data_IF_878303869393
#
_entry.id   IF_878303869393
#
_cell.length_a   1.000
_cell.length_b   1.000
_cell.length_c   1.000
_cell.angle_alpha   90.00
_cell.angle_beta   90.00
_cell.angle_gamma   90.00
#
_symmetry.space_group_name_H-M   'P 1'
#
loop_
_entity.id
_entity.type
_entity.pdbx_description
1 polymer ?
#
# COMPACT_ATOMS: atom_id res chain seq x y z
N UNK A 1 0.81 2.54 22.71
CA UNK A 1 1.67 3.91 22.79
C UNK A 1 3.06 3.18 22.17
N UNK A 2 3.66 3.89 21.40
CA UNK A 2 4.72 4.35 20.85
C UNK A 2 5.88 4.62 21.97
N UNK A 3 6.64 3.37 22.22
CA UNK A 3 8.07 3.44 23.13
C UNK A 3 9.47 4.24 22.71
N UNK A 4 9.98 5.18 23.34
CA UNK A 4 11.70 4.75 22.58
C UNK A 4 12.52 3.80 22.40
N UNK A 5 13.32 3.76 21.72
CA UNK A 5 14.64 3.29 21.57
C UNK A 5 15.04 2.59 23.13
N UNK A 6 15.22 1.40 22.79
CA UNK A 6 16.63 0.75 24.08
C UNK A 6 17.59 1.75 24.06
N UNK A 7 18.54 1.78 25.55
CA UNK A 7 19.72 2.11 25.56
C UNK A 7 20.19 1.98 25.06
N UNK A 8 21.46 3.29 24.65
CA UNK A 8 22.17 3.21 23.70
C UNK A 8 21.80 2.89 22.14
N UNK A 9 20.37 2.68 21.64
CA UNK A 9 19.94 2.46 20.29
C UNK A 9 19.60 3.74 20.25
N UNK A 10 19.35 4.37 18.67
CA UNK A 10 18.82 5.66 18.37
C UNK A 10 17.42 5.16 16.92
N UNK A 11 16.54 5.68 17.04
CA UNK A 11 15.48 5.22 15.99
C UNK A 11 16.16 6.15 14.85
N UNK A 12 15.91 5.00 13.67
CA UNK A 12 16.33 5.48 12.66
C UNK A 12 15.00 5.46 11.29
N UNK A 13 14.63 5.95 10.27
CA UNK A 13 13.86 5.94 9.42
C UNK A 13 14.61 6.03 7.89
N UNK A 14 13.72 5.19 6.88
CA UNK A 14 14.01 5.33 5.31
C UNK A 14 12.73 5.39 4.76
N UNK A 15 13.03 5.72 3.40
CA UNK A 15 11.91 5.48 2.73
C UNK A 15 12.44 4.42 1.74
N UNK A 16 11.51 3.28 0.89
CA UNK A 16 11.90 2.05 0.40
C UNK A 16 10.79 2.43 -0.83
N UNK A 17 11.59 2.31 -1.50
CA UNK A 17 10.64 1.09 -3.47
C UNK A 17 10.89 -0.14 -3.54
N UNK A 18 10.24 -0.55 -4.27
CA UNK A 18 9.86 -2.50 -4.46
C UNK A 18 9.53 -2.80 -5.57
N UNK A 19 9.65 -3.57 -6.46
CA UNK A 19 8.76 -4.52 -7.21
C UNK A 19 8.29 -5.92 -6.15
N UNK A 20 6.77 -5.63 -5.87
CA UNK A 20 6.10 -6.34 -5.20
C UNK A 20 6.04 -7.97 -5.74
N UNK A 21 5.97 -7.60 -7.46
CA UNK A 21 5.80 -8.73 -8.06
C UNK A 21 7.23 -10.44 -7.59
N UNK A 22 8.02 -9.68 -7.29
CA UNK A 22 9.23 -10.76 -6.54
C UNK A 22 8.51 -11.16 -5.00
N UNK A 23 8.11 -10.53 -4.52
CA UNK A 23 7.50 -10.94 -2.82
C UNK A 23 6.11 -11.21 -2.65
N UNK A 24 6.04 -12.00 -1.67
CA UNK A 24 4.57 -12.38 -0.97
C UNK A 24 4.22 -11.27 -0.11
N UNK A 25 4.39 -10.24 -0.68
CA UNK A 25 3.67 -8.88 0.45
C UNK A 25 5.26 -8.43 1.50
N UNK A 26 4.69 -7.41 2.16
CA UNK A 26 5.36 -6.75 2.79
C UNK A 26 5.72 -7.34 4.08
N UNK A 27 5.04 -7.81 4.72
CA UNK A 27 4.79 -8.34 6.51
C UNK A 27 5.69 -9.68 6.27
N UNK A 28 6.42 -10.19 6.84
CA UNK A 28 7.20 -11.22 7.27
C UNK A 28 5.74 -12.52 7.46
N UNK A 29 6.11 -13.90 6.44
CA UNK A 29 5.09 -14.79 6.81
C UNK A 29 6.48 -15.76 6.71
N UNK A 30 6.34 -16.98 7.27
CA UNK A 30 6.76 -18.39 7.34
C UNK A 30 7.29 -18.42 6.01
N UNK A 31 7.99 -19.20 5.93
CA UNK A 31 8.30 -20.06 4.06
C UNK A 31 8.24 -19.30 2.96
N UNK A 32 7.79 -18.30 3.00
CA UNK A 32 8.08 -17.18 1.74
C UNK A 32 8.97 -16.09 2.07
N UNK A 33 9.33 -15.49 0.83
CA UNK A 33 9.99 -14.39 0.55
C UNK A 33 9.55 -13.03 0.46
N UNK A 34 9.62 -11.88 1.38
CA UNK A 34 8.68 -10.61 2.04
C UNK A 34 9.55 -9.73 1.66
N UNK A 35 9.04 -8.62 1.39
CA UNK A 35 10.18 -7.60 1.50
C UNK A 35 10.54 -7.19 3.07
N UNK A 36 10.01 -7.42 3.81
CA UNK A 36 10.08 -6.65 5.16
C UNK A 36 11.36 -7.59 5.80
N UNK A 37 10.97 -9.44 5.14
CA UNK A 37 12.21 -10.26 5.75
C UNK A 37 13.29 -9.79 5.38
N UNK A 38 13.65 -9.52 3.80
CA UNK A 38 14.77 -9.05 2.73
C UNK A 38 15.49 -7.81 3.77
N UNK A 39 14.48 -6.97 3.92
CA UNK A 39 15.17 -5.64 4.55
C UNK A 39 15.80 -6.27 6.16
N UNK A 40 15.11 -6.56 6.93
CA UNK A 40 15.73 -7.17 8.32
C UNK A 40 16.64 -8.32 8.53
N UNK A 41 17.32 -9.07 7.53
CA UNK A 41 17.80 -10.13 7.31
C UNK A 41 19.10 -9.22 6.71
N UNK A 42 18.92 -8.29 5.94
CA UNK A 42 19.95 -7.72 4.99
C UNK A 42 20.28 -6.34 6.20
N UNK A 43 19.60 -5.89 6.68
CA UNK A 43 20.15 -4.69 8.16
C UNK A 43 20.93 -5.90 9.47
N UNK A 44 20.56 -6.74 9.70
CA UNK A 44 21.01 -7.56 10.64
C UNK A 44 22.58 -8.25 10.53
N UNK A 45 22.54 -8.85 9.15
CA UNK A 45 23.78 -8.84 8.27
C UNK A 45 24.98 -7.52 8.38
N UNK A 46 24.09 -6.78 7.94
CA UNK A 46 25.16 -5.58 8.06
C UNK A 46 25.48 -4.62 9.66
N UNK A 47 24.38 -4.68 10.13
CA UNK A 47 24.76 -4.14 11.46
C UNK A 47 25.18 -5.14 12.64
N UNK A 48 24.65 -6.06 12.58
CA UNK A 48 25.27 -7.34 13.65
C UNK A 48 24.18 -7.24 14.72
N UNK A 49 23.04 -6.97 14.59
CA UNK A 49 22.30 -7.90 16.29
C UNK A 49 20.40 -7.84 15.38
N UNK A 50 20.12 -8.43 15.99
CA UNK A 50 18.48 -8.09 15.75
C UNK A 50 17.55 -7.04 15.14
N UNK A 51 16.92 -7.07 14.65
CA UNK A 51 16.53 -5.57 14.30
C UNK A 51 15.09 -5.95 13.98
N UNK A 52 14.31 -4.71 14.37
CA UNK A 52 12.48 -5.22 14.57
C UNK A 52 12.28 -4.08 13.54
N UNK A 53 11.65 -4.08 12.21
CA UNK A 53 10.99 -3.24 11.46
C UNK A 53 9.89 -2.93 11.59
N UNK A 54 9.58 -1.90 11.81
CA UNK A 54 8.52 -1.23 11.48
C UNK A 54 7.93 -0.51 9.97
N UNK A 55 6.85 -0.80 9.61
CA UNK A 55 6.65 -0.01 8.08
C UNK A 55 5.08 0.93 8.92
N UNK A 56 4.70 1.77 7.41
CA UNK A 56 3.84 2.34 7.73
C UNK A 56 2.56 2.21 7.09
N UNK A 57 2.65 1.26 5.95
CA UNK A 57 1.27 0.07 5.55
C UNK A 57 2.00 -0.88 4.87
N UNK A 58 0.82 -1.93 5.47
CA UNK A 58 1.17 -3.31 4.72
C UNK A 58 1.12 -3.80 2.89
N UNK A 59 1.84 -4.02 2.38
CA UNK A 59 1.28 -4.34 1.25
C UNK A 59 1.28 -5.52 0.55
N UNK A 60 0.09 -5.95 0.40
CA UNK A 60 -0.69 -7.60 -0.74
C UNK A 60 0.47 -7.83 -1.57
N UNK A 61 0.81 -9.03 -1.58
CA UNK A 61 1.50 -10.35 -2.66
C UNK A 61 1.57 -9.09 -4.23
N UNK A 62 2.51 -9.08 -4.64
CA UNK A 62 2.31 -8.20 -6.09
C UNK A 62 1.95 -7.03 -5.84
N UNK A 63 2.06 -6.10 -5.26
CA UNK A 63 1.00 -4.84 -4.75
C UNK A 63 3.20 -4.02 -4.47
N UNK A 64 3.30 -3.12 -5.32
CA UNK A 64 4.59 -2.08 -5.25
C UNK A 64 4.47 -1.12 -4.10
N UNK A 65 5.67 -0.60 -3.90
CA UNK A 65 5.90 0.86 -3.58
C UNK A 65 6.86 1.90 -3.99
N UNK A 66 6.60 2.76 -4.52
CA UNK A 66 7.71 3.99 -4.54
C UNK A 66 8.25 4.72 -3.46
N UNK A 67 7.45 4.84 -2.36
CA UNK A 67 7.06 5.82 -1.11
C UNK A 67 7.08 5.40 0.13
N UNK A 68 7.68 3.73 0.44
CA UNK A 68 7.03 3.18 1.33
C UNK A 68 8.26 3.61 2.44
N UNK A 69 7.81 4.23 3.92
CA UNK A 69 8.87 3.94 5.16
C UNK A 69 8.89 3.18 5.99
N UNK A 70 10.03 2.87 6.63
CA UNK A 70 10.19 2.19 7.64
C UNK A 70 10.83 2.80 8.65
N UNK A 71 10.68 2.36 9.83
CA UNK A 71 11.74 2.61 11.26
C UNK A 71 11.86 1.94 11.46
N UNK A 72 12.93 1.77 12.38
CA UNK A 72 13.85 0.80 13.02
C UNK A 72 14.93 1.16 14.18
N UNK A 73 15.16 0.22 15.23
CA UNK A 73 16.20 1.18 16.63
C UNK A 73 17.39 0.47 15.96
N UNK A 74 18.76 0.71 16.00
CA UNK A 74 19.79 0.42 16.31
C UNK A 74 20.90 1.65 16.44
N UNK A 75 21.99 0.85 16.96
CA UNK A 75 23.25 1.65 17.81
C UNK A 75 23.70 2.54 16.53
N UNK A 76 24.58 3.51 16.99
CA UNK A 76 25.14 4.77 16.54
C UNK A 76 26.14 4.06 14.90
N UNK A 77 25.64 4.19 13.62
CA UNK A 77 26.32 3.68 12.41
C UNK A 77 26.93 4.75 11.58
N UNK A 78 27.89 4.26 10.78
CA UNK A 78 27.81 5.13 9.44
C UNK A 78 26.40 5.04 8.49
N UNK A 79 25.94 6.35 8.25
CA UNK A 79 24.24 6.17 7.43
C UNK A 79 24.38 5.89 5.92
N UNK A 80 25.48 6.52 5.33
CA UNK A 80 25.66 6.24 4.11
C UNK A 80 26.45 4.85 3.74
N UNK A 81 27.40 4.35 4.71
CA UNK A 81 27.95 3.19 4.36
C UNK A 81 26.74 2.28 4.37
N UNK A 82 26.04 2.26 5.69
CA UNK A 82 24.56 1.31 5.78
C UNK A 82 23.90 1.26 4.50
N UNK A 83 23.42 2.63 4.13
CA UNK A 83 22.33 2.19 2.73
C UNK A 83 23.20 1.92 1.45
N UNK A 84 24.00 2.37 0.88
CA UNK A 84 24.41 1.55 0.37
C UNK A 84 25.23 0.30 0.22
N UNK A 85 25.45 -0.34 1.32
CA UNK A 85 24.97 -1.94 1.67
C UNK A 85 23.80 -2.73 1.59
N UNK A 86 22.90 -1.94 2.45
CA UNK A 86 21.22 -2.34 2.01
C UNK A 86 21.17 -2.64 0.20
N UNK A 87 21.75 -1.55 -0.26
CA UNK A 87 20.89 -1.54 -1.62
C UNK A 87 21.53 -2.54 -2.86
N UNK A 88 22.88 -2.96 -2.09
CA UNK A 88 23.63 -3.58 -2.59
C UNK A 88 23.08 -5.22 -2.13
N UNK A 89 22.64 -5.87 -1.02
CA UNK A 89 22.10 -6.82 -0.63
C UNK A 89 21.08 -6.98 -1.45
N UNK A 90 19.84 -6.11 -1.18
CA UNK A 90 18.30 -5.70 -1.88
C UNK A 90 18.23 -5.54 -2.97
N UNK A 91 19.45 -5.40 -3.94
CA UNK A 91 19.38 -5.08 -4.91
C UNK A 91 18.74 -6.56 -5.97
N UNK A 92 17.98 -6.79 -7.23
CA UNK A 92 17.56 -5.21 -8.09
C UNK A 92 15.93 -4.82 -7.77
N UNK A 93 15.50 -5.49 -6.68
CA UNK A 93 13.83 -5.58 -6.52
C UNK A 93 13.80 -4.47 -5.47
N UNK A 94 14.81 -4.17 -4.16
CA UNK A 94 14.52 -2.92 -3.23
C UNK A 94 15.15 -2.34 -3.38
N UNK A 95 14.92 -0.70 -3.57
CA UNK A 95 15.91 0.12 -2.72
C UNK A 95 15.40 0.76 -2.14
N UNK A 96 16.89 1.45 -0.57
CA UNK A 96 16.67 1.95 0.61
C UNK A 96 16.97 3.51 -0.22
N UNK A 97 16.34 4.57 0.35
CA UNK A 97 16.93 5.99 0.46
C UNK A 97 16.83 6.82 1.72
N UNK A 98 16.88 7.90 2.04
CA UNK A 98 17.08 8.74 3.20
C UNK A 98 17.14 8.67 4.22
N UNK A 99 18.14 7.37 4.26
CA UNK A 99 18.13 6.64 5.94
C UNK A 99 18.68 7.86 6.81
N UNK A 100 18.03 8.00 7.96
CA UNK A 100 18.42 8.78 8.32
C UNK A 100 17.92 8.56 10.44
N UNK A 101 18.57 9.51 10.84
CA UNK A 101 18.48 8.74 12.27
C UNK A 101 16.87 10.19 12.77
N UNK A 102 16.15 9.67 13.51
CA UNK A 102 14.91 10.49 13.40
C UNK A 102 14.51 10.81 15.13
N UNK A 103 13.03 11.00 15.37
CA UNK A 103 12.90 11.06 16.82
C UNK A 103 12.86 10.03 17.80
N UNK A 104 12.98 9.69 18.57
CA UNK A 104 12.96 8.65 19.14
C UNK A 104 11.23 7.75 19.73
N UNK A 105 9.85 9.14 19.27
CA UNK A 105 9.11 8.44 19.39
C UNK A 105 8.71 8.32 17.75
N UNK A 106 8.99 8.89 16.90
CA UNK A 106 8.87 8.42 15.57
C UNK A 106 8.35 6.79 15.33
N UNK A 107 7.29 6.38 14.40
CA UNK A 107 6.63 4.94 14.33
C UNK A 107 6.37 5.05 12.88
N UNK A 108 6.90 4.34 11.94
CA UNK A 108 6.96 4.61 10.23
C UNK A 108 4.89 4.40 9.93
N UNK A 109 4.43 3.75 11.52
CA UNK A 109 3.31 3.53 11.37
C UNK A 109 1.80 4.33 11.70
N UNK A 110 2.50 4.66 12.85
CA UNK A 110 1.89 5.32 14.16
C UNK A 110 1.87 6.81 13.83
N UNK A 111 2.79 7.02 13.38
CA UNK A 111 3.45 8.86 13.17
C UNK A 111 2.63 8.86 11.70
N UNK A 112 1.78 8.19 10.71
CA UNK A 112 1.75 8.52 9.31
C UNK A 112 0.39 9.51 9.32
N UNK A 113 0.29 10.00 8.91
CA UNK A 113 -1.33 10.90 8.65
C UNK A 113 -1.91 10.59 7.75
N UNK A 114 -1.36 10.33 6.27
CA UNK A 114 -2.17 9.84 5.23
C UNK A 114 -1.17 8.78 4.37
N UNK A 115 -1.74 8.19 3.47
CA UNK A 115 -0.86 7.50 2.29
C UNK A 115 -1.29 7.28 1.39
N UNK A 116 -0.79 7.26 0.10
CA UNK A 116 -1.52 7.83 -1.34
C UNK A 116 -0.49 6.61 -2.23
N UNK A 117 -1.90 6.08 -2.57
CA UNK A 117 -1.38 4.84 -3.86
C UNK A 117 -2.25 5.64 -5.25
N UNK A 118 -1.18 5.18 -5.98
CA UNK A 118 -1.63 5.14 -7.65
C UNK A 118 -2.05 3.47 -8.04
N UNK A 119 -2.83 3.41 -8.67
CA UNK A 119 -3.58 2.18 -9.35
C UNK A 119 -3.45 3.01 -11.37
N UNK A 120 -2.29 1.47 -11.66
CA UNK A 120 -2.57 1.70 -12.98
C UNK A 120 -2.99 0.72 -13.71
N UNK A 121 -3.78 0.83 -14.85
CA UNK A 121 -4.43 -0.20 -15.90
C UNK A 121 -3.96 0.27 -17.51
N UNK A 122 -3.24 -0.19 -18.06
CA UNK A 122 -3.47 -0.46 -19.37
C UNK A 122 -4.58 -0.34 -20.48
N UNK A 123 -5.37 0.15 -20.71
CA UNK A 123 -6.71 0.94 -21.55
C UNK A 123 -6.39 0.61 -23.08
N UNK A 124 -6.05 -0.44 -23.73
CA UNK A 124 -5.49 -0.20 -24.75
C UNK A 124 -6.18 -1.78 -25.60
N UNK A 125 -6.11 -1.64 -27.25
CA UNK A 125 -6.91 -3.03 -27.60
C UNK A 125 -5.82 -4.00 -27.31
N UNK A 126 -4.57 -3.87 -27.35
CA UNK A 126 -3.14 -4.90 -26.83
C UNK A 126 -2.87 -4.61 -25.57
N UNK A 127 -1.93 -5.99 -25.37
CA UNK A 127 -1.07 -5.48 -23.83
C UNK A 127 -0.01 -5.06 -24.82
N UNK A 128 0.62 -4.45 -23.35
CA UNK A 128 2.33 -4.26 -23.40
C UNK A 128 2.95 -5.22 -22.56
N UNK A 129 4.37 -5.79 -23.04
CA UNK A 129 4.65 -6.98 -22.43
C UNK A 129 5.82 -6.28 -21.55
N UNK A 130 6.25 -4.82 -21.58
CA UNK A 130 7.02 -3.60 -20.62
C UNK A 130 6.50 -3.02 -19.09
N UNK A 131 4.50 -3.04 -19.32
CA UNK A 131 3.98 -2.59 -18.42
C UNK A 131 3.38 -3.93 -17.34
N UNK A 132 2.96 -5.16 -18.47
CA UNK A 132 2.35 -5.92 -17.75
C UNK A 132 2.74 -5.94 -16.53
N UNK A 133 3.63 -5.81 -15.26
CA UNK A 133 4.29 -6.22 -14.15
C UNK A 133 3.92 -5.24 -13.38
N UNK A 134 3.46 -3.77 -13.73
CA UNK A 134 3.16 -2.28 -13.15
C UNK A 134 1.74 -1.69 -13.93
N UNK A 135 0.92 -3.13 -13.97
CA UNK A 135 -0.21 -2.45 -15.00
C UNK A 135 -1.22 -3.54 -15.25
N UNK A 136 -2.74 -3.22 -14.71
CA UNK A 136 -3.72 -4.19 -15.45
C UNK A 136 -4.39 -3.79 -16.38
N UNK A 137 -3.80 -4.73 -17.33
CA UNK A 137 -4.35 -5.16 -18.75
C UNK A 137 -5.88 -5.05 -18.68
N UNK A 138 -6.83 -3.73 -19.78
CA UNK A 138 -7.83 -3.86 -20.16
C UNK A 138 -8.10 -3.66 -21.24
N UNK A 139 -8.56 -4.89 -22.90
CA UNK A 139 -8.65 -4.34 -23.75
C UNK A 139 -10.02 -3.18 -23.97
N UNK A 140 -11.26 -3.55 -23.42
CA UNK A 140 -12.44 -2.83 -23.39
C UNK A 140 -12.72 -1.29 -22.66
N UNK A 141 -12.90 -0.54 -23.81
CA UNK A 141 -12.24 0.89 -23.83
C UNK A 141 -13.91 1.21 -22.12
N UNK A 142 -12.99 1.90 -21.64
CA UNK A 142 -13.44 2.44 -20.58
C UNK A 142 -14.19 3.92 -20.45
N UNK A 143 -15.47 4.07 -19.70
CA UNK A 143 -16.24 5.23 -19.54
C UNK A 143 -15.30 6.05 -17.93
N UNK A 144 -14.39 6.30 -18.51
CA UNK A 144 -13.64 7.66 -17.37
C UNK A 144 -14.20 8.42 -16.74
N UNK A 145 -15.03 8.93 -17.66
CA UNK A 145 -16.44 10.43 -17.02
C UNK A 145 -17.01 9.89 -16.08
N UNK A 146 -17.59 8.47 -16.10
CA UNK A 146 -18.58 7.90 -15.30
C UNK A 146 -17.40 7.26 -13.95
N UNK A 147 -16.11 7.29 -14.14
CA UNK A 147 -15.64 6.14 -12.95
C UNK A 147 -15.20 7.52 -12.23
N UNK A 148 -14.95 8.68 -12.93
CA UNK A 148 -14.91 9.35 -11.68
C UNK A 148 -15.63 10.03 -11.08
N UNK A 149 -16.91 10.47 -12.16
CA UNK A 149 -17.78 10.73 -11.42
C UNK A 149 -18.35 10.07 -9.94
N UNK A 150 -18.33 8.61 -10.19
CA UNK A 150 -18.74 7.53 -9.10
C UNK A 150 -17.71 7.34 -7.93
N UNK A 151 -16.35 7.44 -8.55
CA UNK A 151 -15.00 7.62 -7.26
C UNK A 151 -15.48 8.77 -6.46
N UNK A 152 -16.19 10.11 -6.57
CA UNK A 152 -16.73 10.90 -5.37
C UNK A 152 -17.61 10.57 -4.13
N UNK A 153 -17.94 9.42 -4.66
CA UNK A 153 -18.77 8.63 -4.00
C UNK A 153 -18.27 8.56 -2.48
N UNK A 154 -16.99 7.87 -2.83
CA UNK A 154 -15.91 7.26 -1.56
C UNK A 154 -15.03 8.15 -1.05
N UNK A 155 -15.39 9.64 -1.01
CA UNK A 155 -14.65 10.87 -0.43
C UNK A 155 -15.19 10.88 1.07
N UNK A 156 -14.45 11.02 2.06
CA UNK A 156 -15.41 11.37 3.23
C UNK A 156 -14.76 10.01 4.18
N UNK A 157 -15.27 10.47 5.05
CA UNK A 157 -15.48 8.97 6.43
C UNK A 157 -16.54 8.03 5.66
N UNK A 158 -16.37 7.04 5.96
CA UNK A 158 -17.27 5.62 5.60
C UNK A 158 -16.95 4.38 6.12
N UNK A 159 -18.06 3.92 6.43
CA UNK A 159 -17.63 1.77 6.77
C UNK A 159 -17.36 1.52 5.22
N UNK A 160 -15.95 0.86 5.06
CA UNK A 160 -16.04 0.24 4.16
C UNK A 160 -16.13 -0.99 3.94
N UNK A 161 -16.76 -1.82 4.60
CA UNK A 161 -16.97 -3.22 4.93
C UNK A 161 -17.42 -3.65 3.57
N UNK A 162 -17.84 -3.04 2.27
CA UNK A 162 -18.31 -3.39 1.07
C UNK A 162 -16.69 -3.75 0.16
N UNK A 163 -15.85 -2.71 0.62
CA UNK A 163 -14.50 -2.85 -0.37
C UNK A 163 -13.80 -3.92 0.64
N UNK A 164 -13.50 -3.86 1.70
CA UNK A 164 -12.29 -4.58 2.88
C UNK A 164 -12.45 -6.18 3.04
N UNK A 165 -11.51 -6.75 2.90
CA UNK A 165 -11.92 -8.32 3.91
C UNK A 165 -11.82 -7.74 5.37
N UNK A 166 -12.70 -8.20 5.46
CA UNK A 166 -12.74 -8.51 7.39
C UNK A 166 -11.85 -8.62 7.95
N UNK A 167 -11.37 -8.37 9.14
CA UNK A 167 -10.23 -8.97 10.22
C UNK A 167 -10.63 -9.22 11.33
N UNK A 168 -9.85 -9.43 12.44
CA UNK A 168 -9.88 -9.86 13.77
C UNK A 168 -9.17 -9.09 14.00
N UNK A 169 -8.83 -8.42 15.47
CA UNK A 169 -7.97 -8.53 16.29
C UNK A 169 -8.46 -8.64 17.53
N UNK A 170 -7.38 -8.55 18.39
CA UNK A 170 -6.98 -9.62 19.87
C UNK A 170 -7.27 -7.77 20.59
N UNK A 171 -8.15 -7.37 21.71
CA UNK A 171 -8.19 -6.22 22.22
C UNK A 171 -8.77 -6.97 23.92
N UNK A 172 -7.94 -6.62 24.54
CA UNK A 172 -7.86 -7.30 25.76
C UNK A 172 -7.82 -8.72 25.97
N UNK A 173 -7.07 -9.47 25.08
CA UNK A 173 -7.02 -11.07 25.22
C UNK A 173 -8.39 -11.72 24.47
N UNK A 174 -9.85 -10.62 24.17
CA UNK A 174 -10.85 -10.97 22.83
C UNK A 174 -10.32 -10.92 21.74
N UNK A 175 -11.06 -11.62 20.63
CA UNK A 175 -11.37 -11.69 19.40
C UNK A 175 -12.50 -10.64 19.32
N UNK A 176 -12.48 -9.37 18.85
CA UNK A 176 -13.17 -8.23 17.90
C UNK A 176 -12.97 -8.18 16.77
N UNK A 177 -13.95 -7.90 16.00
CA UNK A 177 -13.60 -7.52 14.54
C UNK A 177 -13.42 -6.08 14.27
N UNK A 178 -11.84 -5.80 13.74
CA UNK A 178 -11.27 -4.86 13.44
C UNK A 178 -12.67 -3.59 12.98
N UNK A 179 -12.50 -2.61 13.45
CA UNK A 179 -13.18 -1.29 12.35
C UNK A 179 -12.99 -0.97 10.92
N UNK A 180 -13.58 -1.38 9.99
CA UNK A 180 -13.82 -0.54 8.83
C UNK A 180 -14.15 0.59 8.08
N UNK A 181 -14.27 1.40 9.53
CA UNK A 181 -14.58 3.06 9.40
C UNK A 181 -13.01 3.43 8.69
N UNK A 182 -13.64 4.34 7.64
CA UNK A 182 -11.86 4.99 6.47
C UNK A 182 -12.58 6.14 6.58
N UNK A 183 -11.36 7.09 6.56
CA UNK A 183 -11.72 8.78 5.87
C UNK A 183 -10.96 8.88 4.66
N UNK A 184 -11.36 8.71 3.36
CA UNK A 184 -10.66 8.87 1.94
C UNK A 184 -10.62 10.20 1.54
N UNK A 185 -9.47 11.01 1.66
CA UNK A 185 -9.16 12.52 1.71
C UNK A 185 -9.74 12.91 0.15
N UNK A 186 -8.79 12.08 -0.59
CA UNK A 186 -9.23 11.89 -2.56
C UNK A 186 -9.40 11.14 -3.40
N UNK A 187 -9.50 11.23 -4.18
CA UNK A 187 -9.70 9.88 -5.06
C UNK A 187 -9.89 11.12 -6.50
N UNK A 188 -8.69 10.40 -7.67
CA UNK A 188 -8.54 11.09 -8.91
C UNK A 188 -8.66 10.05 -10.10
N UNK A 189 -9.25 10.15 -10.90
CA UNK A 189 -9.14 8.74 -12.31
C UNK A 189 -8.74 9.82 -13.40
N UNK A 190 -7.96 9.65 -13.35
CA UNK A 190 -6.91 10.11 -14.74
C UNK A 190 -6.62 9.41 -16.48
N UNK A 191 -7.05 10.24 -17.41
CA UNK A 191 -6.43 9.79 -19.07
C UNK A 191 -5.15 10.14 -18.71
N UNK A 192 -4.25 9.14 -18.91
CA UNK A 192 -2.97 9.41 -19.19
C UNK A 192 -2.14 8.85 -20.53
N UNK A 193 -3.13 9.00 -21.31
CA UNK A 193 -3.09 8.04 -22.80
C UNK A 193 -3.13 6.40 -23.09
N UNK A 194 -2.66 5.51 -23.22
CA UNK A 194 -2.88 4.42 -22.68
C UNK A 194 -3.36 3.87 -21.33
N UNK A 195 -2.95 5.03 -20.70
CA UNK A 195 -3.06 4.27 -19.16
C UNK A 195 -3.94 5.39 -18.99
N UNK A 196 -4.54 4.46 -17.88
CA UNK A 196 -5.68 5.10 -16.78
C UNK A 196 -4.96 4.84 -15.29
N UNK A 197 -5.39 6.37 -14.77
CA UNK A 197 -4.30 6.09 -13.35
C UNK A 197 -5.64 6.84 -12.35
N UNK A 198 -6.00 5.97 -11.14
CA UNK A 198 -6.49 5.96 -9.81
C UNK A 198 -5.47 6.75 -8.94
N UNK A 199 -5.94 7.59 -8.08
CA UNK A 199 -5.25 8.15 -7.63
C UNK A 199 -6.02 7.93 -6.47
N UNK A 200 -5.33 7.67 -5.10
CA UNK A 200 -6.42 7.16 -4.13
C UNK A 200 -5.55 7.87 -2.55
N UNK A 201 -5.95 9.20 -2.13
CA UNK A 201 -5.23 9.50 -0.57
C UNK A 201 -6.31 9.00 0.40
N UNK A 202 -5.78 8.71 1.94
CA UNK A 202 -6.74 8.58 2.83
C UNK A 202 -5.99 8.68 3.92
N UNK A 203 -6.62 9.12 5.53
CA UNK A 203 -5.79 8.37 6.54
C UNK A 203 -5.55 7.10 7.05
N UNK A 204 -5.94 6.13 6.11
CA UNK A 204 -5.87 5.05 6.33
C UNK A 204 -6.17 3.70 5.43
N UNK A 205 -5.92 2.53 5.34
CA UNK A 205 -6.61 1.44 4.68
C UNK A 205 -7.15 0.60 5.13
N UNK A 206 -8.35 -0.06 4.77
CA UNK A 206 -8.50 -1.48 5.07
C UNK A 206 -7.45 -2.69 4.35
N UNK A 207 -7.63 -3.69 4.28
CA UNK A 207 -7.16 -5.33 3.44
C UNK A 207 -8.12 -4.99 2.44
N UNK A 208 -7.18 -4.98 1.25
CA UNK A 208 -7.99 -5.32 -0.11
C UNK A 208 -9.01 -4.09 -0.45
N UNK A 209 -8.83 -2.38 0.34
CA UNK A 209 -9.73 -1.32 0.33
C UNK A 209 -9.40 -0.89 -1.30
N UNK A 210 -8.22 -0.33 -1.46
CA UNK A 210 -7.98 0.13 -2.79
C UNK A 210 -8.19 -0.91 -4.06
N UNK A 211 -7.82 -1.49 -4.06
CA UNK A 211 -8.04 -2.75 -4.76
C UNK A 211 -9.17 -3.03 -5.28
N UNK A 212 -10.35 -3.54 -4.18
CA UNK A 212 -11.80 -3.04 -4.48
C UNK A 212 -12.44 -2.20 -5.11
N UNK A 213 -11.85 -1.05 -4.51
CA UNK A 213 -12.63 0.38 -5.00
C UNK A 213 -12.56 0.45 -6.78
N UNK A 214 -11.10 0.30 -6.96
CA UNK A 214 -10.70 0.19 -8.50
C UNK A 214 -11.50 -0.30 -9.07
N UNK A 215 -11.86 -1.80 -8.38
CA UNK A 215 -12.16 -3.33 -9.52
C UNK A 215 -14.14 -2.66 -9.79
N UNK A 216 -14.75 -1.56 -8.73
CA UNK A 216 -15.94 -1.48 -8.73
C UNK A 216 -16.18 0.01 -10.09
N UNK A 217 -14.67 0.10 -9.55
CA UNK A 217 -14.78 1.54 -10.47
C UNK A 217 -14.54 1.18 -11.92
N UNK A 218 -13.96 -0.33 -12.42
CA UNK A 218 -13.66 -0.38 -13.85
C UNK A 218 -14.99 -1.65 -14.15
N UNK A 219 -15.73 -2.03 -13.22
CA UNK A 219 -16.93 -2.38 -13.26
C UNK A 219 -17.79 -1.43 -14.08
N UNK A 220 -17.80 -0.06 -13.16
CA UNK A 220 -18.99 0.65 -13.99
C UNK A 220 -18.05 1.60 -15.27
N UNK A 221 -16.87 1.62 -15.38
CA UNK A 221 -16.40 2.46 -17.02
C UNK A 221 -16.25 1.32 -18.11
N UNK A 222 -17.02 -0.26 -17.32
CA UNK A 222 -17.20 -0.97 -18.54
C UNK A 222 -18.57 -1.34 -18.38
N UNK A 223 -19.73 -0.31 -18.30
CA UNK A 223 -20.98 -0.49 -18.33
C UNK A 223 -21.85 -1.46 -17.61
N UNK A 224 -21.08 -2.05 -16.46
CA UNK A 224 -21.38 -3.26 -15.61
C UNK A 224 -22.71 -2.85 -14.37
N UNK A 225 -21.85 -1.90 -13.86
CA UNK A 225 -22.89 -0.96 -12.74
C UNK A 225 -22.67 0.10 -13.35
N UNK A 226 -24.02 0.76 -12.78
CA UNK A 226 -23.91 2.51 -12.97
C UNK A 226 -23.54 3.34 -11.60
N UNK A 227 -22.84 4.40 -12.04
CA UNK A 227 -22.12 5.31 -11.15
C UNK A 227 -22.81 6.00 -9.92
N UNK A 228 -23.85 5.78 -10.35
CA UNK A 228 -24.88 6.02 -8.77
C UNK A 228 -24.71 4.59 -7.91
N UNK A 229 -24.03 3.81 -8.00
CA UNK A 229 -24.34 2.39 -7.57
C UNK A 229 -23.10 2.69 -6.22
N UNK A 230 -22.16 2.84 -6.02
CA UNK A 230 -21.19 3.06 -5.47
C UNK A 230 -21.72 3.61 -3.81
N UNK A 231 -22.53 4.86 -3.68
CA UNK A 231 -23.33 5.14 -2.45
C UNK A 231 -24.16 4.10 -2.25
N UNK A 232 -24.82 3.30 -3.12
CA UNK A 232 -25.42 2.35 -2.59
C UNK A 232 -24.58 1.02 -1.92
N UNK A 233 -23.49 0.74 -2.43
CA UNK A 233 -22.55 -0.08 -2.59
C UNK A 233 -22.38 -0.07 -0.82
N UNK A 234 -21.44 1.29 -0.70
CA UNK A 234 -21.25 1.93 0.79
C UNK A 234 -22.55 1.23 1.89
N UNK A 235 -23.33 1.67 1.61
CA UNK A 235 -24.42 1.54 2.65
C UNK A 235 -24.98 0.16 2.36
N UNK A 236 -24.63 -0.68 1.84
CA UNK A 236 -24.82 -1.97 2.25
C UNK A 236 -23.99 -3.06 3.03
N UNK A 237 -22.68 -2.61 3.34
CA UNK A 237 -21.89 -3.07 4.43
C UNK A 237 -21.48 -4.26 3.69
N UNK A 238 -21.78 -4.79 2.44
CA UNK A 238 -21.73 -6.23 1.75
C UNK A 238 -20.55 -6.36 0.60
N UNK A 239 -19.63 -6.76 0.97
CA UNK A 239 -18.67 -7.23 0.28
C UNK A 239 -18.93 -7.40 -1.36
N UNK A 240 -19.88 -8.95 -1.20
CA UNK A 240 -20.70 -8.75 -2.74
C UNK A 240 -21.41 -8.21 -3.60
N UNK A 241 -21.76 -7.14 -3.12
CA UNK A 241 -22.12 -5.60 -3.98
C UNK A 241 -21.39 -5.12 -4.45
N UNK A 242 -20.35 -5.02 -3.93
CA UNK A 242 -18.67 -4.30 -4.65
C UNK A 242 -18.15 -5.25 -6.09
N UNK A 243 -17.58 -4.42 -6.39
CA UNK A 243 -16.85 -5.08 -7.89
C UNK A 243 -15.93 -6.11 -7.86
N UNK A 244 -15.72 -6.76 -8.32
CA UNK A 244 -14.24 -7.75 -8.30
C UNK A 244 -12.70 -7.47 -7.53
N UNK A 245 -12.04 -7.55 -6.75
CA UNK A 245 -10.82 -7.27 -6.12
C UNK A 245 -9.70 -6.67 -7.60
N UNK A 246 -9.39 -5.71 -7.99
CA UNK A 246 -8.21 -5.46 -8.93
C UNK A 246 -7.11 -6.10 -8.66
N UNK A 247 -6.29 -6.49 -9.72
CA UNK A 247 -5.17 -7.54 -9.79
C UNK A 247 -4.20 -6.56 -8.85
N UNK A 248 -3.32 -7.09 -8.35
CA UNK A 248 -2.14 -6.68 -6.98
C UNK A 248 -0.99 -5.26 -7.94
N UNK A 249 -0.63 -6.20 -9.23
CA UNK A 249 0.63 -5.36 -10.01
C UNK A 249 0.08 -4.03 -10.67
N UNK A 250 -1.24 -3.81 -10.61
CA UNK A 250 -1.44 -2.33 -10.86
C UNK A 250 -1.42 -1.29 -9.62
N UNK A 251 -1.02 -1.85 -8.87
CA UNK A 251 -1.30 -0.80 -7.65
C UNK A 251 0.65 -0.45 -6.91
N UNK A 252 0.46 0.66 -6.83
CA UNK A 252 1.45 1.17 -6.05
C UNK A 252 1.51 1.92 -4.86
N UNK A 253 1.82 2.17 -3.94
CA UNK A 253 2.11 3.17 -2.74
C UNK A 253 3.25 4.08 -2.83
N UNK A 254 2.76 4.92 -3.15
CA UNK A 254 3.77 6.76 -3.91
C UNK A 254 3.90 7.03 -2.69
N UNK A 255 3.42 7.45 -1.72
CA UNK A 255 3.75 8.54 -0.43
C UNK A 255 3.09 8.00 0.76
N UNK A 256 3.86 8.19 1.73
CA UNK A 256 3.24 8.40 3.47
C UNK A 256 4.08 9.66 3.85
N UNK A 257 2.27 10.48 3.95
CA UNK A 257 2.25 11.91 4.94
C UNK A 257 2.70 11.23 6.81
N UNK A 258 3.79 12.29 6.72
CA UNK A 258 3.75 12.32 8.49
C UNK A 258 3.31 14.02 9.05
#
# INVERSE_FOLDING_TARGET
MVSAPPHGMNRYRASVSYDGGSFHGFAENPDVETVAGKLRESLEKIIGHEIHLTCAGRTDAGVHAEGQVISFDAETFDIEKIERSLNKLCAPFITVRDLQKTNDLFNARFSATCRTYRYRILNDDYPDPFSHRFAWYIQTQLDIDSMQRAAQAVVGEHDFSSFCRKATILVDGKEEEASLIREVISITVKDEGPFVEIWVTATSFCHQMVRSIVGTLVAIGKGRLNKSDVSSIISKKDRNSAGPVAPPQGLTLMEVGY
#
